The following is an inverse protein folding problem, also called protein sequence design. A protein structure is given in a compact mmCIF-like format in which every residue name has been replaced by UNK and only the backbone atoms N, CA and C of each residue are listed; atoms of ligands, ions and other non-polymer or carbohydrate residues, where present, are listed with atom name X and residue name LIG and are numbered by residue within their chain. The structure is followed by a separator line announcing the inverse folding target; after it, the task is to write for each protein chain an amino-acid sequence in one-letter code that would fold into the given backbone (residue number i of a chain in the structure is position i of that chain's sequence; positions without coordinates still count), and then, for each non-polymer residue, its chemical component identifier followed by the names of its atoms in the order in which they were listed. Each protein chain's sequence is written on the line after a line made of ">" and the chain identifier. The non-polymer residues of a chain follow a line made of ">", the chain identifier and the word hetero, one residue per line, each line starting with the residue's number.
data_IF_115233915161
#
_entry.id   IF_115233915161
#
_cell.length_a   1.000
_cell.length_b   1.000
_cell.length_c   1.000
_cell.angle_alpha   90.00
_cell.angle_beta   90.00
_cell.angle_gamma   90.00
#
_symmetry.space_group_name_H-M   'P 1'
#
loop_
_entity.id
_entity.type
_entity.pdbx_description
1 polymer ?
#
# COMPACT_ATOMS: atom_id res chain seq x y z
N UNK A 1 21.50 -30.51 -7.86
CA UNK A 1 21.99 -30.31 -9.44
C UNK A 1 20.62 -29.48 -10.23
N UNK A 2 21.50 -28.13 -10.36
CA UNK A 2 20.75 -26.72 -11.36
C UNK A 2 20.76 -27.56 -12.47
N UNK A 3 18.86 -27.61 -13.08
CA UNK A 3 19.15 -27.40 -14.53
C UNK A 3 19.48 -26.18 -15.58
N UNK A 4 19.70 -26.37 -16.16
CA UNK A 4 20.67 -25.25 -17.44
C UNK A 4 19.27 -24.57 -18.13
N UNK A 5 19.25 -22.79 -18.35
CA UNK A 5 18.25 -22.55 -18.87
C UNK A 5 18.48 -22.71 -20.16
N UNK A 6 17.34 -22.61 -20.87
CA UNK A 6 17.15 -22.95 -22.35
C UNK A 6 17.79 -21.79 -23.16
N UNK A 7 18.80 -21.70 -23.95
CA UNK A 7 19.25 -20.38 -24.56
C UNK A 7 18.18 -20.57 -26.28
N UNK A 8 17.49 -19.74 -26.18
CA UNK A 8 16.88 -19.85 -28.16
C UNK A 8 17.30 -18.78 -28.77
N UNK A 9 18.33 -19.71 -29.37
CA UNK A 9 18.61 -18.51 -31.04
C UNK A 9 17.28 -18.80 -32.27
N UNK A 10 17.45 -17.66 -32.42
CA UNK A 10 16.87 -17.42 -33.67
C UNK A 10 17.65 -16.53 -34.56
N UNK A 11 17.74 -16.71 -35.98
CA UNK A 11 18.51 -16.13 -36.94
C UNK A 11 16.88 -15.80 -37.79
N UNK A 12 17.27 -14.58 -38.07
CA UNK A 12 16.39 -14.52 -39.48
C UNK A 12 15.18 -13.99 -39.69
N UNK A 13 14.69 -13.13 -39.75
CA UNK A 13 13.60 -12.95 -41.22
C UNK A 13 13.50 -11.36 -41.31
N UNK A 14 14.10 -10.90 -42.35
CA UNK A 14 14.34 -9.56 -42.81
C UNK A 14 13.78 -9.12 -43.63
N UNK A 15 12.53 -7.92 -43.21
CA UNK A 15 11.63 -7.42 -44.17
C UNK A 15 11.37 -6.14 -43.54
N UNK A 16 11.67 -5.24 -44.22
CA UNK A 16 11.47 -3.51 -44.16
C UNK A 16 10.87 -2.82 -43.23
N UNK A 17 11.26 -2.31 -42.30
CA UNK A 17 10.53 -0.99 -41.28
C UNK A 17 11.80 -0.39 -41.17
N UNK A 18 11.24 0.84 -40.75
CA UNK A 18 12.20 2.27 -40.79
C UNK A 18 13.22 1.76 -40.02
N UNK A 19 14.75 2.56 -40.23
CA UNK A 19 15.97 1.56 -39.53
C UNK A 19 16.19 2.58 -37.72
N UNK A 20 15.61 1.65 -37.18
CA UNK A 20 15.50 1.76 -35.51
C UNK A 20 16.86 1.85 -35.61
N UNK A 21 17.54 2.70 -34.73
CA UNK A 21 19.15 2.94 -34.16
C UNK A 21 19.50 1.94 -33.69
N UNK A 22 20.75 1.27 -33.86
CA UNK A 22 20.92 -0.36 -33.36
C UNK A 22 21.08 -0.42 -32.14
N UNK A 23 21.97 0.79 -30.96
CA UNK A 23 21.76 0.93 -29.76
C UNK A 23 20.37 0.49 -29.43
N UNK A 24 19.24 1.44 -29.65
CA UNK A 24 17.68 1.25 -29.14
C UNK A 24 16.99 -0.33 -29.70
N UNK A 25 17.72 -0.87 -30.58
CA UNK A 25 17.26 -1.90 -30.98
C UNK A 25 18.00 -3.06 -29.85
N UNK A 26 19.23 -2.89 -29.26
CA UNK A 26 20.12 -4.25 -28.14
C UNK A 26 19.40 -3.69 -27.03
N UNK A 27 18.93 -2.00 -26.63
CA UNK A 27 18.55 -1.85 -25.34
C UNK A 27 17.12 -2.69 -25.01
N UNK A 28 15.87 -2.62 -26.13
CA UNK A 28 14.99 -3.47 -26.14
C UNK A 28 15.28 -4.75 -26.50
N UNK A 29 16.48 -5.18 -26.29
CA UNK A 29 16.39 -6.82 -26.32
C UNK A 29 16.35 -7.21 -24.91
N UNK A 30 16.50 -6.48 -23.78
CA UNK A 30 16.59 -6.63 -22.26
C UNK A 30 14.78 -6.40 -21.83
N UNK A 31 14.05 -5.74 -22.73
CA UNK A 31 12.77 -5.30 -22.40
C UNK A 31 12.12 -6.52 -21.80
N UNK A 32 11.07 -6.00 -20.88
CA UNK A 32 10.15 -7.03 -19.96
C UNK A 32 9.12 -6.98 -20.45
N UNK A 33 8.37 -8.04 -20.88
CA UNK A 33 6.74 -8.50 -20.91
C UNK A 33 6.14 -8.05 -22.39
N UNK A 34 5.60 -8.52 -22.70
CA UNK A 34 5.32 -8.18 -24.52
C UNK A 34 3.84 -7.51 -24.66
N UNK A 35 3.58 -6.87 -23.78
CA UNK A 35 2.74 -5.31 -23.89
C UNK A 35 3.72 -3.89 -24.52
N UNK A 36 3.00 -3.38 -25.45
CA UNK A 36 3.35 -1.80 -25.85
C UNK A 36 3.98 -2.15 -26.46
N UNK A 37 5.27 -2.94 -27.29
CA UNK A 37 6.54 -2.62 -27.80
C UNK A 37 6.33 -0.80 -27.97
N UNK A 38 5.69 -0.90 -29.41
CA UNK A 38 5.54 0.86 -30.17
C UNK A 38 5.77 1.64 -28.56
N UNK A 39 5.57 1.64 -27.48
CA UNK A 39 5.71 2.75 -26.58
C UNK A 39 7.13 2.43 -26.09
N UNK A 40 7.42 1.30 -25.73
CA UNK A 40 8.80 0.79 -25.50
C UNK A 40 9.95 1.24 -25.96
N UNK A 41 9.90 1.36 -27.45
CA UNK A 41 10.82 2.34 -28.51
C UNK A 41 11.17 3.16 -28.36
N UNK A 42 9.32 4.10 -27.98
CA UNK A 42 9.83 5.68 -28.10
C UNK A 42 10.63 5.90 -26.86
N UNK A 43 10.40 5.35 -25.74
CA UNK A 43 10.92 5.47 -24.22
C UNK A 43 12.70 5.20 -24.77
N UNK A 44 13.17 4.68 -24.44
CA UNK A 44 14.31 3.41 -25.47
C UNK A 44 14.93 4.84 -26.54
N UNK A 45 14.56 5.06 -27.64
CA UNK A 45 14.75 6.05 -28.10
C UNK A 45 15.20 7.82 -28.18
N UNK A 46 14.04 7.94 -27.08
CA UNK A 46 14.49 9.19 -25.99
C UNK A 46 15.28 9.14 -25.40
N UNK A 47 15.90 7.55 -24.74
CA UNK A 47 16.82 7.52 -23.64
C UNK A 47 18.39 7.57 -24.38
N UNK A 48 18.56 6.99 -25.60
CA UNK A 48 19.59 6.86 -26.17
C UNK A 48 20.59 8.21 -26.75
N UNK A 49 19.21 9.11 -27.10
CA UNK A 49 19.35 10.51 -27.29
C UNK A 49 20.20 11.24 -26.29
N UNK A 50 19.37 11.14 -25.33
CA UNK A 50 19.51 11.86 -23.84
C UNK A 50 21.08 11.46 -24.02
N UNK A 51 21.41 9.66 -23.55
CA UNK A 51 22.76 9.47 -22.92
C UNK A 51 24.22 9.41 -24.30
N UNK A 52 23.65 9.69 -25.35
CA UNK A 52 24.55 10.28 -26.42
C UNK A 52 25.61 11.77 -26.05
N UNK A 53 24.74 11.74 -24.92
CA UNK A 53 25.21 13.68 -24.75
C UNK A 53 26.19 13.27 -23.71
N UNK A 54 26.43 11.91 -23.05
CA UNK A 54 27.11 11.91 -21.46
C UNK A 54 27.80 10.80 -22.14
N UNK A 55 29.25 11.16 -22.07
CA UNK A 55 30.24 9.96 -22.58
C UNK A 55 30.96 8.55 -21.46
N UNK A 56 30.22 7.85 -21.94
CA UNK A 56 30.32 6.41 -21.19
C UNK A 56 28.69 5.79 -20.91
N UNK A 57 27.88 6.73 -20.94
CA UNK A 57 26.75 6.39 -20.02
C UNK A 57 25.54 5.23 -20.80
N UNK A 58 26.15 5.56 -22.09
CA UNK A 58 25.78 4.08 -22.83
C UNK A 58 25.94 2.79 -22.55
N UNK A 59 27.21 2.63 -22.70
CA UNK A 59 28.24 1.55 -22.15
C UNK A 59 27.92 0.95 -20.50
N UNK A 60 27.45 2.45 -19.69
CA UNK A 60 27.39 1.95 -18.38
C UNK A 60 25.57 1.10 -18.19
N UNK A 61 25.11 1.78 -19.05
CA UNK A 61 23.63 1.13 -19.24
C UNK A 61 23.19 -0.12 -19.60
N UNK A 62 24.36 -0.23 -20.47
CA UNK A 62 24.13 -1.65 -21.51
C UNK A 62 25.05 -2.86 -20.34
N UNK A 63 26.14 -2.41 -19.52
CA UNK A 63 27.09 -3.07 -18.90
C UNK A 63 25.74 -3.59 -17.39
N UNK A 64 25.13 -2.43 -17.23
CA UNK A 64 23.84 -2.50 -15.83
C UNK A 64 22.72 -4.35 -16.26
N UNK A 65 22.44 -3.58 -17.51
CA UNK A 65 21.56 -4.58 -17.93
C UNK A 65 22.13 -5.91 -18.03
N UNK A 66 23.62 -5.74 -18.81
CA UNK A 66 23.56 -7.58 -19.37
C UNK A 66 24.19 -7.69 -18.52
N UNK A 67 24.51 -7.33 -16.79
CA UNK A 67 24.82 -8.08 -15.84
C UNK A 67 24.16 -7.79 -14.42
N UNK A 68 22.89 -8.43 -14.38
CA UNK A 68 21.89 -7.70 -12.82
C UNK A 68 22.83 -8.30 -11.70
N UNK A 69 22.28 -7.85 -10.85
CA UNK A 69 22.61 -7.90 -9.51
C UNK A 69 24.49 -7.78 -9.26
N UNK A 70 25.29 -7.20 -10.44
CA UNK A 70 26.07 -6.71 -10.14
C UNK A 70 26.91 -5.21 -9.66
N UNK A 71 27.26 -4.34 -8.97
CA UNK A 71 27.54 -3.12 -8.76
C UNK A 71 27.75 -2.59 -9.83
N UNK A 72 26.65 -1.46 -10.43
CA UNK A 72 26.94 -0.58 -11.72
C UNK A 72 26.69 1.13 -10.92
N UNK A 73 27.14 1.83 -12.08
CA UNK A 73 27.29 3.27 -11.92
C UNK A 73 25.80 3.81 -11.93
N UNK A 74 25.38 5.10 -11.51
CA UNK A 74 24.40 5.54 -11.79
C UNK A 74 24.70 5.99 -13.32
N UNK A 75 23.10 5.74 -14.00
CA UNK A 75 23.06 5.80 -15.69
C UNK A 75 21.80 7.33 -15.32
N UNK A 76 22.75 8.28 -15.57
CA UNK A 76 21.55 9.54 -15.16
C UNK A 76 20.92 10.38 -16.37
N UNK A 77 19.70 11.31 -16.04
CA UNK A 77 19.84 12.34 -17.41
C UNK A 77 19.09 13.47 -16.59
N UNK A 78 19.04 14.53 -17.39
CA UNK A 78 18.95 16.13 -16.55
C UNK A 78 17.55 16.03 -16.19
N UNK A 79 17.17 16.48 -15.12
CA UNK A 79 15.56 16.47 -14.53
C UNK A 79 14.79 17.99 -15.29
N UNK A 80 13.93 17.47 -15.62
CA UNK A 80 12.78 18.72 -16.22
C UNK A 80 12.10 19.06 -15.43
N UNK A 81 11.98 21.06 -15.13
CA UNK A 81 10.99 21.76 -14.95
C UNK A 81 10.36 20.65 -13.03
N UNK A 82 9.26 19.84 -14.15
CA UNK A 82 8.29 19.42 -13.67
C UNK A 82 8.53 17.96 -13.02
N UNK A 83 9.82 17.41 -13.48
CA UNK A 83 10.62 15.97 -12.91
C UNK A 83 10.00 15.12 -13.81
N UNK A 84 9.24 15.29 -14.65
CA UNK A 84 8.36 14.15 -15.40
C UNK A 84 8.90 14.15 -16.95
N UNK A 85 9.07 13.30 -17.71
CA UNK A 85 9.46 12.78 -18.66
C UNK A 85 8.23 12.21 -19.85
N UNK A 86 7.73 13.60 -21.01
CA UNK A 86 6.83 12.53 -22.23
C UNK A 86 7.42 11.65 -23.30
N UNK A 87 6.63 10.79 -23.29
CA UNK A 87 7.05 9.49 -24.18
C UNK A 87 6.04 9.63 -24.76
N UNK A 88 5.94 9.70 -26.18
CA UNK A 88 4.95 10.06 -27.09
C UNK A 88 3.55 11.09 -26.41
N UNK A 89 2.43 10.61 -26.33
CA UNK A 89 1.33 11.38 -25.45
C UNK A 89 1.08 10.76 -24.07
N UNK A 90 2.33 10.19 -23.29
CA UNK A 90 2.23 9.82 -21.94
C UNK A 90 3.13 10.69 -21.04
N UNK A 91 3.25 11.26 -20.34
CA UNK A 91 3.85 12.04 -19.08
C UNK A 91 4.00 10.68 -18.02
N UNK A 92 4.80 10.45 -17.26
CA UNK A 92 6.01 9.64 -16.45
C UNK A 92 6.84 10.22 -16.00
N UNK A 93 7.32 9.48 -15.04
CA UNK A 93 8.61 9.72 -14.14
C UNK A 93 9.94 9.04 -14.87
N UNK A 94 10.72 9.54 -15.41
CA UNK A 94 11.80 8.55 -15.80
C UNK A 94 12.29 7.47 -15.33
N UNK A 95 12.79 7.29 -13.95
CA UNK A 95 13.18 6.16 -12.63
C UNK A 95 11.93 5.33 -13.35
N UNK A 96 10.59 5.57 -12.78
CA UNK A 96 9.39 4.54 -13.22
C UNK A 96 9.40 3.99 -14.56
N UNK A 97 9.21 4.56 -15.68
CA UNK A 97 9.27 4.55 -17.35
C UNK A 97 10.12 3.48 -17.36
N UNK A 98 11.39 3.38 -17.08
CA UNK A 98 12.59 2.85 -17.23
C UNK A 98 12.70 1.70 -16.31
N UNK A 99 12.74 1.54 -15.05
CA UNK A 99 12.26 0.63 -14.52
C UNK A 99 11.16 -0.56 -15.11
N UNK A 100 9.65 0.17 -15.63
CA UNK A 100 8.78 -0.51 -15.84
C UNK A 100 9.59 -1.28 -17.56
N UNK A 101 10.25 -0.67 -18.13
CA UNK A 101 10.63 -1.23 -19.67
C UNK A 101 11.55 -2.12 -19.50
N UNK A 102 12.26 -2.05 -18.26
CA UNK A 102 13.58 -3.21 -17.78
C UNK A 102 13.33 -4.79 -16.97
N UNK A 103 12.78 -4.48 -16.10
CA UNK A 103 12.32 -4.88 -14.62
C UNK A 103 10.71 -5.39 -14.66
N UNK A 104 10.19 -4.04 -14.52
CA UNK A 104 8.48 -4.71 -13.58
C UNK A 104 7.67 -3.94 -14.80
N UNK A 105 6.96 -4.98 -15.70
CA UNK A 105 5.72 -4.43 -16.45
C UNK A 105 5.16 -3.53 -16.07
N UNK A 106 4.35 -4.41 -14.77
CA UNK A 106 3.23 -4.51 -14.41
C UNK A 106 3.22 -3.03 -13.28
N UNK A 107 4.63 -2.39 -13.45
CA UNK A 107 4.67 -1.13 -12.21
C UNK A 107 4.16 0.10 -12.44
N UNK A 108 2.97 0.25 -11.32
CA UNK A 108 2.17 1.37 -11.95
C UNK A 108 2.25 2.73 -11.06
N UNK A 109 3.47 2.60 -10.42
CA UNK A 109 3.27 3.78 -9.74
C UNK A 109 4.80 4.11 -8.87
N UNK A 110 5.39 5.15 -8.46
CA UNK A 110 6.93 5.45 -8.08
C UNK A 110 6.87 5.00 -6.46
N UNK A 111 6.10 5.10 -6.15
CA UNK A 111 6.12 4.81 -4.29
C UNK A 111 6.48 3.09 -4.41
N UNK A 112 6.37 2.05 -5.07
CA UNK A 112 6.44 0.60 -5.48
C UNK A 112 8.50 0.66 -5.57
N UNK A 113 8.75 2.30 -5.55
CA UNK A 113 9.88 1.59 -6.30
C UNK A 113 10.96 2.50 -4.74
N UNK A 114 11.77 2.03 -4.34
CA UNK A 114 12.76 2.54 -3.69
C UNK A 114 14.41 2.62 -3.53
N UNK A 115 14.74 3.70 -4.01
CA UNK A 115 16.39 3.64 -3.86
C UNK A 115 17.52 2.77 -3.25
N UNK A 116 18.18 2.31 -4.03
CA UNK A 116 19.07 1.46 -3.10
C UNK A 116 20.56 2.51 -2.60
N UNK A 117 21.04 2.50 -1.43
CA UNK A 117 22.06 3.09 -0.70
C UNK A 117 23.08 3.36 -2.05
N UNK A 118 23.20 2.92 -2.36
CA UNK A 118 24.86 2.73 -3.48
C UNK A 118 23.95 3.53 -5.21
N UNK A 119 23.00 4.67 -4.74
CA UNK A 119 21.97 5.66 -5.87
C UNK A 119 22.62 6.67 -5.42
N UNK A 120 23.57 7.28 -6.21
CA UNK A 120 24.26 8.73 -6.22
C UNK A 120 23.24 10.14 -6.01
N UNK A 121 22.46 9.58 -7.05
CA UNK A 121 21.26 10.45 -7.90
C UNK A 121 19.89 9.70 -7.80
N UNK A 122 19.29 9.54 -7.01
CA UNK A 122 17.95 9.04 -6.59
C UNK A 122 16.62 10.33 -7.23
N UNK A 123 15.94 9.99 -7.43
CA UNK A 123 14.70 10.77 -7.95
C UNK A 123 14.20 11.77 -6.54
N UNK A 124 14.23 11.33 -5.54
CA UNK A 124 13.98 12.23 -4.61
C UNK A 124 15.13 12.91 -4.22
N UNK A 125 16.05 13.03 -4.51
CA UNK A 125 17.07 13.80 -4.09
C UNK A 125 17.36 15.27 -4.62
N UNK A 126 16.28 15.25 -5.37
CA UNK A 126 16.10 17.06 -6.14
C UNK A 126 16.61 17.44 -6.83
N UNK A 127 18.25 16.47 -6.97
CA UNK A 127 19.34 17.11 -8.16
C UNK A 127 18.87 17.42 -9.38
N UNK A 128 20.03 18.01 -9.68
CA UNK A 128 19.84 18.68 -11.54
C UNK A 128 19.52 17.36 -12.45
N UNK A 129 20.29 16.31 -11.82
CA UNK A 129 20.43 15.14 -12.37
C UNK A 129 19.69 14.17 -11.59
N UNK A 130 18.96 12.70 -12.67
CA UNK A 130 18.28 11.54 -12.19
C UNK A 130 18.76 10.29 -12.29
N UNK A 131 18.86 9.44 -11.44
CA UNK A 131 19.54 8.03 -11.74
C UNK A 131 18.18 7.57 -12.56
N UNK A 132 18.10 7.12 -14.15
CA UNK A 132 17.32 5.90 -15.03
C UNK A 132 17.92 4.55 -15.09
N UNK A 133 18.75 4.55 -13.44
CA UNK A 133 20.05 2.90 -13.86
C UNK A 133 18.23 2.10 -13.27
N UNK A 134 17.66 0.72 -13.84
CA UNK A 134 17.00 -0.08 -13.40
C UNK A 134 17.12 -1.17 -12.00
N UNK A 135 18.62 -1.23 -11.49
CA UNK A 135 19.29 -1.69 -10.61
C UNK A 135 19.21 -0.71 -9.76
N UNK A 136 19.43 0.70 -9.89
CA UNK A 136 19.41 1.28 -8.86
C UNK A 136 18.26 1.28 -8.06
N UNK A 137 16.94 0.68 -8.07
CA UNK A 137 15.74 0.60 -7.47
C UNK A 137 15.79 -0.88 -7.03
N UNK A 138 15.15 -1.14 -5.88
CA UNK A 138 14.81 -2.22 -5.57
C UNK A 138 12.57 -1.73 -5.47
N UNK A 139 12.02 -3.09 -5.57
CA UNK A 139 10.62 -2.82 -5.63
C UNK A 139 10.38 -2.77 -3.97
N UNK A 140 9.63 -2.15 -4.02
CA UNK A 140 8.61 -2.42 -2.36
C UNK A 140 7.62 -3.95 -2.19
N UNK A 141 8.32 -4.60 -1.53
CA UNK A 141 7.64 -6.32 -1.47
C UNK A 141 6.43 -5.76 -0.23
N UNK A 142 5.63 -6.82 -0.84
CA UNK A 142 4.20 -6.82 0.36
C UNK A 142 4.89 -7.79 1.53
N UNK A 143 4.91 -7.67 2.93
CA UNK A 143 5.13 -8.61 3.72
C UNK A 143 3.76 -9.56 3.24
N UNK A 144 4.25 -10.89 4.17
CA UNK A 144 3.92 -12.08 4.32
C UNK A 144 3.08 -11.88 5.36
N UNK A 145 1.88 -11.99 5.56
CA UNK A 145 0.81 -11.87 6.64
C UNK A 145 0.82 -13.29 7.06
N UNK A 146 0.68 -13.13 9.03
CA UNK A 146 0.60 -14.42 9.56
C UNK A 146 -0.92 -14.39 9.39
N UNK A 147 -1.39 -16.02 9.48
CA UNK A 147 -2.57 -16.62 9.66
C UNK A 147 -3.49 -16.00 11.19
N UNK A 148 -4.32 -15.96 11.22
CA UNK A 148 -4.85 -15.72 12.08
C UNK A 148 -6.06 -17.13 12.68
N UNK A 149 -5.40 -17.59 13.99
CA UNK A 149 -5.98 -18.55 14.67
C UNK A 149 -7.04 -18.47 15.26
N UNK A 150 -8.55 -18.92 14.89
CA UNK A 150 -9.71 -18.43 15.75
C UNK A 150 -10.11 -20.11 16.30
N UNK A 151 -10.67 -20.21 17.72
CA UNK A 151 -10.40 -20.87 18.98
C UNK A 151 -12.11 -21.81 18.77
N UNK A 152 -12.20 -22.89 18.08
CA UNK A 152 -13.69 -23.66 17.99
C UNK A 152 -14.84 -23.37 19.27
N UNK A 153 -13.70 -23.39 20.13
CA UNK A 153 -14.44 -23.33 21.37
C UNK A 153 -14.08 -22.53 22.58
N UNK A 154 -14.89 -21.04 22.62
CA UNK A 154 -14.48 -20.18 23.06
C UNK A 154 -15.51 -20.19 24.34
N UNK A 155 -15.04 -20.98 25.49
CA UNK A 155 -15.68 -20.57 26.93
C UNK A 155 -14.56 -19.21 27.58
N UNK A 156 -16.04 -18.49 27.19
CA UNK A 156 -15.34 -16.63 27.29
C UNK A 156 -15.45 -16.88 28.96
N UNK A 157 -13.97 -16.63 29.29
CA UNK A 157 -13.75 -15.75 30.76
C UNK A 157 -14.36 -14.27 31.05
N UNK A 158 -15.59 -14.72 31.56
CA UNK A 158 -15.98 -12.80 31.65
C UNK A 158 -15.05 -11.86 32.25
N UNK A 159 -13.63 -12.62 33.19
CA UNK A 159 -12.86 -12.44 34.01
C UNK A 159 -12.30 -11.24 33.24
N UNK A 160 -11.58 -11.35 32.22
CA UNK A 160 -10.42 -10.92 30.83
C UNK A 160 -11.57 -9.56 29.69
N UNK A 161 -12.57 -9.13 30.20
CA UNK A 161 -12.75 -8.33 29.31
C UNK A 161 -11.84 -6.88 29.43
N UNK A 162 -10.93 -6.89 28.36
CA UNK A 162 -10.34 -5.82 27.75
C UNK A 162 -11.03 -4.88 26.83
N UNK A 163 -12.36 -5.47 26.52
CA UNK A 163 -13.63 -4.50 26.56
C UNK A 163 -13.04 -2.99 27.16
N UNK A 164 -12.55 -2.95 28.21
CA UNK A 164 -12.26 -1.78 28.86
C UNK A 164 -11.02 -1.16 28.55
N UNK A 165 -10.27 -1.97 28.00
CA UNK A 165 -8.73 -1.11 27.54
C UNK A 165 -9.04 -0.95 25.70
N UNK A 166 -10.07 -1.83 25.27
CA UNK A 166 -10.57 -0.80 23.73
C UNK A 166 -11.39 0.08 24.30
N UNK A 167 -12.31 0.06 24.94
CA UNK A 167 -13.02 1.63 25.51
C UNK A 167 -11.66 2.34 26.50
N UNK A 168 -10.84 2.26 27.51
CA UNK A 168 -10.82 2.96 28.11
C UNK A 168 -9.06 3.34 27.62
N UNK A 169 -8.57 2.92 26.33
CA UNK A 169 -7.78 3.80 25.54
C UNK A 169 -8.12 5.62 25.25
N UNK A 170 -9.35 5.23 25.68
CA UNK A 170 -10.29 6.56 25.72
C UNK A 170 -10.60 7.28 27.14
N UNK A 171 -9.98 6.68 28.12
CA UNK A 171 -10.25 7.38 29.54
C UNK A 171 -8.95 6.97 30.71
N UNK A 172 -8.19 6.72 30.31
CA UNK A 172 -6.52 7.18 30.96
C UNK A 172 -6.35 8.46 30.48
N UNK A 173 -6.40 9.64 31.73
CA UNK A 173 -5.70 10.75 31.93
C UNK A 173 -6.25 11.35 30.23
N UNK A 174 -7.24 12.20 30.11
CA UNK A 174 -7.82 13.24 29.56
C UNK A 174 -6.66 13.95 29.03
N UNK A 175 -5.56 13.40 28.28
CA UNK A 175 -4.60 14.73 27.63
C UNK A 175 -5.92 15.35 26.91
N UNK A 176 -5.58 16.91 27.08
CA UNK A 176 -5.91 17.63 26.29
C UNK A 176 -6.10 17.73 25.01
N UNK A 177 -7.06 17.53 24.23
CA UNK A 177 -6.81 17.46 22.96
C UNK A 177 -5.92 17.26 22.58
N UNK A 178 -5.09 16.91 21.47
CA UNK A 178 -4.08 17.45 20.35
C UNK A 178 -4.34 18.65 20.13
N UNK A 179 -3.91 19.68 20.15
CA UNK A 179 -3.99 20.70 19.15
C UNK A 179 -3.94 20.55 17.44
N UNK A 180 -4.04 20.48 16.79
CA UNK A 180 -4.07 19.95 15.25
C UNK A 180 -3.07 19.01 14.97
N UNK A 181 -3.18 17.51 14.96
CA UNK A 181 -1.90 16.48 14.61
C UNK A 181 -1.48 16.94 12.76
N UNK A 182 -0.77 18.29 12.96
CA UNK A 182 -0.04 18.32 11.75
C UNK A 182 0.99 17.52 11.14
N UNK A 183 1.01 16.43 10.55
CA UNK A 183 2.19 15.81 10.34
C UNK A 183 3.07 16.67 9.58
N UNK A 184 4.54 17.23 9.93
CA UNK A 184 5.45 18.02 8.96
C UNK A 184 5.92 16.63 8.31
N UNK A 185 6.62 17.26 7.08
CA UNK A 185 7.43 16.57 6.29
C UNK A 185 8.32 15.33 6.30
N UNK A 186 8.13 14.08 5.87
CA UNK A 186 9.15 12.90 5.54
C UNK A 186 10.46 12.92 7.24
N UNK A 187 9.91 11.87 7.53
CA UNK A 187 11.46 11.57 9.07
C UNK A 187 12.52 10.79 8.22
N UNK A 188 13.71 11.43 8.86
CA UNK A 188 14.42 10.41 8.28
C UNK A 188 14.42 9.21 9.50
N UNK A 189 15.39 8.05 9.02
CA UNK A 189 15.29 6.74 9.51
C UNK A 189 16.28 6.59 11.05
N UNK A 190 14.89 6.46 11.79
CA UNK A 190 15.65 6.51 13.86
C UNK A 190 16.73 5.16 13.48
N UNK A 191 17.54 5.27 14.38
CA UNK A 191 19.05 4.13 14.15
C UNK A 191 18.17 3.06 15.21
N UNK A 192 18.33 1.88 13.99
CA UNK A 192 18.30 0.70 14.93
C UNK A 192 18.97 0.69 16.10
N UNK A 193 18.63 0.51 16.78
CA UNK A 193 19.27 0.17 18.65
C UNK A 193 19.76 -1.24 18.46
N UNK A 194 21.34 -1.88 17.94
CA UNK A 194 21.64 -3.04 17.74
C UNK A 194 21.25 -3.46 19.83
N UNK A 195 20.83 -4.93 19.91
CA UNK A 195 21.30 -5.20 21.18
C UNK A 195 22.27 -6.09 20.58
N UNK A 196 23.00 -5.70 21.77
CA UNK A 196 23.93 -6.68 22.04
C UNK A 196 23.82 -8.37 22.59
N UNK A 197 24.26 -9.17 21.86
CA UNK A 197 24.73 -10.61 22.35
C UNK A 197 25.81 -10.71 22.95
N UNK A 198 25.49 -10.87 24.50
CA UNK A 198 26.74 -10.87 24.87
C UNK A 198 26.61 -12.60 25.76
N UNK A 199 28.14 -13.36 25.53
CA UNK A 199 27.67 -14.97 25.64
C UNK A 199 28.64 -15.55 27.08
N UNK A 200 28.02 -16.25 27.31
CA UNK A 200 29.16 -17.49 28.67
C UNK A 200 28.28 -19.01 28.42
N UNK A 201 29.15 -19.68 27.65
CA UNK A 201 29.71 -20.89 27.88
C UNK A 201 29.12 -21.74 29.12
N UNK A 202 29.61 -23.09 29.16
CA UNK A 202 30.21 -24.29 28.32
C UNK A 202 29.89 -25.31 28.79
N UNK A 203 29.84 -26.11 28.12
CA UNK A 203 30.67 -27.91 28.42
C UNK A 203 29.52 -29.00 28.19
N UNK A 204 29.10 -30.09 28.10
CA UNK A 204 30.10 -30.69 26.83
C UNK A 204 29.80 -32.34 26.94
N UNK A 205 30.22 -33.07 25.29
CA UNK A 205 30.36 -34.33 25.52
C UNK A 205 29.21 -34.90 24.38
N UNK A 206 29.93 -34.99 23.16
CA UNK A 206 29.04 -36.52 22.22
C UNK A 206 30.15 -37.33 22.71
N UNK A 207 29.51 -38.83 22.40
CA UNK A 207 29.31 -38.68 20.75
C UNK A 207 28.20 -40.43 20.84
N UNK A 208 27.81 -40.39 19.46
CA UNK A 208 27.86 -41.93 18.41
C UNK A 208 26.74 -42.40 17.93
N UNK A 209 26.71 -42.56 16.97
CA UNK A 209 25.50 -43.43 15.99
C UNK A 209 25.05 -44.46 16.81
N UNK A 210 24.04 -44.99 16.18
CA UNK A 210 23.59 -46.23 15.67
C UNK A 210 22.29 -46.79 15.39
N UNK A 211 21.86 -47.05 14.38
CA UNK A 211 20.40 -47.89 13.77
C UNK A 211 19.07 -47.45 14.04
N UNK A 212 18.43 -47.61 12.85
CA UNK A 212 16.71 -47.67 13.03
C UNK A 212 16.69 -49.30 13.40
N UNK A 213 15.52 -49.85 13.45
CA UNK A 213 14.54 -50.49 12.66
C UNK A 213 13.32 -50.47 12.35
N UNK A 214 12.28 -50.19 11.26
CA UNK A 214 10.85 -50.89 11.24
C UNK A 214 10.08 -51.10 12.18
N UNK A 215 8.31 -50.06 12.21
CA UNK A 215 7.36 -50.85 12.74
C UNK A 215 6.68 -52.02 12.17
N UNK A 216 5.94 -52.64 13.19
CA UNK A 216 4.29 -52.74 13.03
C UNK A 216 3.96 -52.25 14.02
N UNK A 217 2.30 -51.12 13.81
CA UNK A 217 0.85 -51.67 14.08
C UNK A 217 0.24 -51.75 15.54
N UNK A 218 -0.59 -51.13 15.31
CA UNK A 218 -1.56 -50.49 16.23
C UNK A 218 -2.02 -51.13 17.66
N UNK A 219 -2.51 -50.21 18.75
CA UNK A 219 -3.69 -51.04 19.18
C UNK A 219 -4.05 -48.90 19.95
N UNK A 220 -5.28 -48.40 20.13
CA UNK A 220 -5.92 -47.87 20.80
C UNK A 220 -5.28 -47.72 22.27
N UNK A 221 -4.54 -46.12 22.79
CA UNK A 221 -4.86 -46.18 24.30
C UNK A 221 -5.55 -44.60 24.28
N UNK A 222 -6.00 -44.24 25.50
CA UNK A 222 -7.09 -42.87 25.73
C UNK A 222 -6.89 -41.83 26.59
N UNK A 223 -7.00 -40.69 26.04
CA UNK A 223 -7.52 -39.45 26.90
C UNK A 223 -5.99 -38.34 27.28
N UNK A 224 -5.73 -38.09 26.91
CA UNK A 224 -5.10 -36.82 27.20
C UNK A 224 -5.84 -35.67 27.83
N UNK A 225 -5.57 -35.36 28.56
CA UNK A 225 -6.59 -34.34 29.02
C UNK A 225 -6.36 -32.53 28.91
N UNK A 226 -5.12 -32.68 27.98
CA UNK A 226 -4.77 -31.56 27.11
C UNK A 226 -5.63 -31.60 25.48
N UNK A 227 -6.83 -31.04 25.46
CA UNK A 227 -7.66 -30.61 24.52
C UNK A 227 -6.47 -29.55 23.98
N UNK A 228 -5.42 -29.66 22.64
CA UNK A 228 -5.45 -28.50 22.19
C UNK A 228 -6.35 -28.11 21.58
N UNK A 229 -7.04 -26.71 21.91
CA UNK A 229 -8.46 -26.27 20.94
C UNK A 229 -8.16 -26.20 19.32
N UNK A 230 -8.70 -26.66 18.63
CA UNK A 230 -9.27 -27.03 17.08
C UNK A 230 -8.89 -25.64 16.99
N UNK A 231 -7.67 -25.03 16.36
CA UNK A 231 -7.16 -24.15 16.59
C UNK A 231 -7.20 -23.94 14.64
N UNK A 232 -8.58 -23.24 13.82
CA UNK A 232 -8.07 -23.19 12.76
C UNK A 232 -7.80 -21.75 12.02
N UNK A 233 -6.77 -21.95 10.73
CA UNK A 233 -6.20 -20.66 10.48
C UNK A 233 -6.69 -20.19 9.76
N UNK A 234 -6.95 -18.99 9.76
CA UNK A 234 -7.33 -18.03 8.29
C UNK A 234 -6.68 -17.07 7.88
N UNK A 235 -6.14 -17.56 6.52
CA UNK A 235 -5.46 -16.60 5.97
C UNK A 235 -5.43 -15.18 5.00
N UNK A 236 -4.93 -14.74 5.20
CA UNK A 236 -5.14 -13.30 4.12
C UNK A 236 -4.83 -13.94 3.05
N UNK A 237 -5.77 -12.93 1.90
CA UNK A 237 -5.65 -13.36 0.66
C UNK A 237 -5.82 -11.63 0.01
N UNK A 238 -5.53 -11.23 -1.02
CA UNK A 238 -5.88 -10.02 -1.94
C UNK A 238 -7.06 -9.86 -3.15
N UNK A 239 -8.24 -9.30 -2.60
CA UNK A 239 -9.00 -8.81 -3.27
C UNK A 239 -8.17 -8.15 -4.85
N UNK A 240 -9.55 -8.48 -5.95
CA UNK A 240 -9.46 -7.89 -7.33
C UNK A 240 -9.25 -6.33 -6.90
N UNK A 241 -10.17 -5.86 -6.19
CA UNK A 241 -10.77 -4.59 -5.71
C UNK A 241 -9.77 -4.26 -4.57
N UNK A 242 -9.12 -3.52 -4.29
CA UNK A 242 -8.67 -3.56 -2.89
C UNK A 242 -9.35 -2.13 -2.31
N UNK A 243 -9.82 -1.60 -2.57
CA UNK A 243 -10.65 -0.62 -1.65
C UNK A 243 -11.67 -0.06 -2.89
N UNK A 244 -12.98 0.30 -2.04
CA UNK A 244 -14.47 1.18 -3.04
C UNK A 244 -14.56 2.35 -2.28
N UNK A 245 -14.94 3.56 -3.11
CA UNK A 245 -14.85 4.73 -2.29
C UNK A 245 -16.25 5.81 -2.95
N UNK A 246 -17.01 5.39 -2.22
CA UNK A 246 -18.25 6.35 -2.05
C UNK A 246 -17.57 7.74 -1.74
N UNK A 247 -18.56 8.53 -2.90
CA UNK A 247 -18.77 10.55 -2.18
C UNK A 247 -19.81 10.90 -1.93
N UNK A 248 -20.08 11.89 -0.75
CA UNK A 248 -20.78 12.39 -0.17
C UNK A 248 -20.38 13.95 -0.36
N UNK A 249 -21.77 14.55 -0.14
CA UNK A 249 -21.77 16.27 -0.18
C UNK A 249 -23.59 15.81 1.17
N UNK A 250 -22.49 16.88 2.17
CA UNK A 250 -23.31 16.59 3.75
C UNK A 250 -23.70 15.11 3.95
N UNK A 251 -24.70 15.05 4.08
CA UNK A 251 -24.92 13.44 4.51
C UNK A 251 -25.89 12.88 3.41
N UNK A 252 -25.70 13.18 2.01
CA UNK A 252 -25.90 13.00 0.81
C UNK A 252 -25.01 12.12 0.00
N UNK A 253 -25.37 10.64 -0.50
CA UNK A 253 -24.52 10.12 -1.20
C UNK A 253 -24.64 10.76 -2.66
N UNK A 254 -23.62 10.66 -3.19
CA UNK A 254 -23.68 11.38 -4.50
C UNK A 254 -23.06 10.93 -5.43
N UNK A 255 -23.28 10.55 -6.55
CA UNK A 255 -22.98 9.48 -7.35
C UNK A 255 -22.54 7.63 -7.28
N UNK A 256 -21.91 7.07 -8.11
CA UNK A 256 -21.99 5.57 -7.69
C UNK A 256 -20.36 5.11 -7.21
N UNK A 257 -20.57 4.24 -6.66
CA UNK A 257 -19.42 4.14 -5.81
C UNK A 257 -17.99 3.87 -6.96
N UNK A 258 -16.91 4.26 -6.79
CA UNK A 258 -15.70 4.19 -7.39
C UNK A 258 -14.97 2.56 -6.81
N UNK A 259 -14.45 1.54 -7.72
CA UNK A 259 -13.43 0.76 -7.68
C UNK A 259 -12.74 0.98 -8.03
N UNK A 260 -11.68 0.17 -6.94
CA UNK A 260 -10.17 0.22 -7.11
C UNK A 260 -9.61 -0.86 -7.51
N UNK A 261 -9.42 -1.19 -8.80
CA UNK A 261 -8.39 -2.25 -8.91
C UNK A 261 -6.68 -2.24 -8.99
N UNK A 262 -6.61 -0.41 -9.41
CA UNK A 262 -4.91 -0.02 -9.62
C UNK A 262 -4.64 -0.04 -8.38
N UNK A 263 -3.27 -0.08 -8.19
CA UNK A 263 -3.08 0.13 -6.27
C UNK A 263 -2.39 1.71 -6.67
N UNK A 264 -2.77 2.53 -7.35
CA UNK A 264 -2.71 3.86 -7.44
C UNK A 264 -3.72 4.43 -8.18
N UNK A 265 -4.34 5.42 -7.44
CA UNK A 265 -6.07 6.00 -7.47
C UNK A 265 -5.79 7.58 -7.63
N UNK A 266 -6.54 8.87 -8.11
CA UNK A 266 -6.68 9.59 -7.93
C UNK A 266 -7.67 10.40 -7.86
N UNK A 267 -8.34 11.12 -6.63
CA UNK A 267 -9.72 11.17 -6.85
C UNK A 267 -9.71 13.09 -6.43
N UNK A 268 -10.27 13.62 -7.51
CA UNK A 268 -10.33 15.10 -7.90
C UNK A 268 -11.72 15.78 -8.33
N UNK A 269 -11.20 16.73 -8.46
CA UNK A 269 -12.64 18.11 -8.54
C UNK A 269 -13.01 18.32 -10.11
N UNK A 270 -12.27 17.18 -10.81
CA UNK A 270 -12.15 17.94 -12.30
C UNK A 270 -13.46 16.77 -13.14
N UNK A 271 -13.31 17.00 -14.38
CA UNK A 271 -14.69 16.29 -15.29
C UNK A 271 -13.97 15.53 -16.52
N UNK A 272 -13.13 14.80 -16.09
CA UNK A 272 -12.77 13.77 -17.32
C UNK A 272 -13.51 12.86 -17.62
N UNK A 273 -14.50 12.56 -18.46
CA UNK A 273 -15.46 11.56 -19.49
C UNK A 273 -15.15 10.29 -19.28
N UNK A 274 -13.47 10.22 -19.64
CA UNK A 274 -13.05 9.20 -20.10
C UNK A 274 -13.23 8.24 -18.82
N UNK A 275 -13.35 6.51 -19.29
CA UNK A 275 -13.76 5.88 -17.88
C UNK A 275 -11.94 5.27 -17.79
N UNK A 276 -11.33 6.09 -17.23
CA UNK A 276 -10.34 5.93 -16.57
C UNK A 276 -10.27 5.11 -14.96
N UNK A 277 -10.44 3.68 -14.95
CA UNK A 277 -10.17 3.16 -13.94
C UNK A 277 -9.36 3.41 -12.79
N UNK A 278 -8.19 4.45 -12.62
CA UNK A 278 -7.38 4.76 -12.05
C UNK A 278 -7.82 6.12 -11.62
N UNK A 279 -9.20 6.73 -11.66
CA UNK A 279 -9.20 8.40 -11.68
C UNK A 279 -10.74 8.41 -11.35
N UNK A 280 -11.21 9.10 -10.05
CA UNK A 280 -12.14 9.31 -9.76
C UNK A 280 -12.68 10.72 -9.64
N UNK A 281 -13.33 10.83 -10.44
CA UNK A 281 -13.62 12.38 -10.81
C UNK A 281 -14.97 13.13 -10.55
N UNK A 282 -14.57 13.84 -9.44
CA UNK A 282 -16.04 14.37 -8.26
C UNK A 282 -16.74 15.28 -9.68
N UNK A 283 -15.67 16.07 -10.41
CA UNK A 283 -16.41 17.15 -10.62
C UNK A 283 -17.74 17.02 -11.43
N UNK A 284 -17.47 15.97 -12.50
CA UNK A 284 -18.87 15.49 -13.20
C UNK A 284 -19.70 15.54 -12.89
N UNK A 285 -20.01 14.87 -11.11
CA UNK A 285 -21.06 15.10 -10.63
C UNK A 285 -22.20 15.82 -10.07
N UNK A 286 -23.20 14.84 -10.41
CA UNK A 286 -24.72 16.10 -10.38
C UNK A 286 -25.02 15.92 -8.86
N UNK A 287 -25.92 17.08 -8.04
CA UNK A 287 -26.25 16.85 -7.03
C UNK A 287 -27.33 17.93 -7.10
N UNK A 288 -28.87 17.69 -7.19
CA UNK A 288 -29.62 18.64 -6.95
C UNK A 288 -29.93 19.21 -6.10
N UNK A 289 -29.41 18.34 -4.84
CA UNK A 289 -29.86 19.37 -3.76
C UNK A 289 -28.42 20.04 -3.13
N UNK A 290 -27.47 20.22 -3.91
CA UNK A 290 -26.00 21.25 -4.02
C UNK A 290 -26.70 23.04 -3.75
N UNK A 291 -26.24 23.12 -2.27
CA UNK A 291 -26.15 24.57 -1.91
C UNK A 291 -24.79 25.46 -2.60
N UNK A 292 -24.36 26.50 -2.37
CA UNK A 292 -23.37 27.20 -3.19
C UNK A 292 -22.01 27.44 -2.05
N UNK A 293 -22.48 26.72 -0.46
CA UNK A 293 -20.65 26.22 -0.31
C UNK A 293 -20.27 24.95 -0.49
N UNK A 294 -21.11 24.17 -1.01
CA UNK A 294 -20.51 22.85 -1.85
C UNK A 294 -20.17 22.96 -3.06
N UNK A 295 -20.85 24.12 -3.80
CA UNK A 295 -20.34 24.27 -5.26
C UNK A 295 -19.13 25.14 -4.61
N UNK A 296 -18.75 26.02 -3.81
CA UNK A 296 -17.70 26.55 -3.67
C UNK A 296 -16.43 25.42 -3.24
N UNK A 297 -17.15 24.47 -2.20
CA UNK A 297 -15.44 23.43 -1.57
C UNK A 297 -15.34 22.84 -2.80
N UNK A 298 -16.17 22.14 -3.43
CA UNK A 298 -15.74 21.67 -5.06
C UNK A 298 -14.77 22.43 -5.94
N UNK A 299 -14.92 23.34 -6.35
CA UNK A 299 -14.30 24.24 -7.14
C UNK A 299 -12.57 24.04 -6.36
N UNK A 300 -12.57 23.88 -5.32
CA UNK A 300 -11.20 23.87 -4.12
C UNK A 300 -10.38 22.57 -4.17
N UNK A 301 -11.35 21.47 -4.52
CA UNK A 301 -11.09 20.02 -4.71
C UNK A 301 -9.51 20.25 -5.48
N UNK A 302 -9.68 20.25 -6.68
CA UNK A 302 -8.65 20.80 -8.02
C UNK A 302 -8.13 19.41 -8.04
N UNK A 303 -6.29 19.33 -7.87
CA UNK A 303 -6.42 17.94 -8.15
C UNK A 303 -6.40 17.02 -7.11
N UNK A 304 -7.09 16.94 -6.22
CA UNK A 304 -7.39 16.12 -5.22
C UNK A 304 -6.69 15.35 -3.88
N UNK A 305 -6.80 13.95 -3.94
CA UNK A 305 -6.26 12.97 -3.37
C UNK A 305 -5.26 12.14 -3.78
N UNK A 306 -4.39 11.74 -3.89
CA UNK A 306 -3.64 10.87 -4.23
C UNK A 306 -3.78 9.43 -3.18
N UNK A 307 -4.90 8.39 -3.54
CA UNK A 307 -4.62 7.27 -3.09
C UNK A 307 -4.11 5.87 -3.56
N UNK A 308 -3.02 5.52 -2.76
CA UNK A 308 -1.69 4.03 -3.27
C UNK A 308 -1.63 2.88 -2.45
N UNK A 309 -1.73 2.03 -2.87
CA UNK A 309 -1.35 1.10 -1.84
C UNK A 309 -0.10 0.06 -2.46
N UNK A 310 0.64 0.17 -1.48
CA UNK A 310 1.82 -0.18 -1.54
C UNK A 310 2.69 -1.01 -0.07
N UNK A 311 3.29 -2.29 -0.58
CA UNK A 311 3.63 -2.76 0.69
C UNK A 311 2.77 -3.10 1.72
N UNK A 312 1.36 -3.25 1.45
CA UNK A 312 0.01 -3.97 2.48
C UNK A 312 0.24 -2.79 3.49
N UNK A 313 0.25 -1.55 2.57
CA UNK A 313 0.36 0.04 3.54
C UNK A 313 -0.71 0.74 2.34
N UNK A 314 -1.56 1.77 3.24
CA UNK A 314 -2.53 2.79 2.42
C UNK A 314 -1.95 3.80 2.75
N UNK A 315 -1.63 4.66 1.95
CA UNK A 315 -1.30 6.35 1.99
C UNK A 315 -2.21 7.18 1.21
N UNK A 316 -2.61 8.32 2.12
CA UNK A 316 -2.95 9.50 1.01
C UNK A 316 -2.07 10.37 1.06
N UNK A 317 -1.71 11.45 -0.12
CA UNK A 317 -0.99 12.28 -0.05
C UNK A 317 -2.11 13.31 -0.70
N UNK A 318 -1.88 14.19 -0.17
CA UNK A 318 -2.74 15.58 -0.58
C UNK A 318 -2.32 16.34 -1.98
N UNK A 319 -2.73 16.37 -3.18
CA UNK A 319 -2.52 17.16 -4.37
C UNK A 319 -3.20 18.36 -4.58
N UNK A 320 -4.04 18.42 -3.83
CA UNK A 320 -4.88 19.50 -3.94
C UNK A 320 -4.38 20.80 -3.35
N UNK A 321 -4.08 21.97 -3.49
CA UNK A 321 -3.74 23.03 -2.71
C UNK A 321 -4.50 23.59 -1.53
N UNK A 322 -5.84 22.67 -1.43
CA UNK A 322 -6.36 22.90 0.11
C UNK A 322 -6.29 21.45 0.86
N UNK A 323 -6.27 21.64 2.00
CA UNK A 323 -6.06 20.63 3.02
C UNK A 323 -6.84 19.54 2.88
N UNK A 324 -6.88 18.31 3.33
CA UNK A 324 -7.60 17.03 3.39
C UNK A 324 -7.25 16.65 4.70
N UNK A 325 -8.90 16.22 5.40
CA UNK A 325 -9.07 15.80 6.82
C UNK A 325 -8.80 14.37 6.80
N UNK A 326 -8.64 13.22 7.38
CA UNK A 326 -8.68 11.87 7.46
C UNK A 326 -9.14 11.48 8.91
N UNK A 327 -9.84 10.56 8.77
CA UNK A 327 -10.29 9.72 10.06
C UNK A 327 -9.97 8.61 9.81
N UNK A 328 -9.09 7.96 10.55
CA UNK A 328 -8.51 6.44 10.13
C UNK A 328 -8.29 6.11 11.44
N UNK A 329 -8.91 5.21 11.86
CA UNK A 329 -8.87 4.09 13.09
C UNK A 329 -7.90 3.81 13.17
N UNK A 330 -6.98 2.54 12.03
CA UNK A 330 -5.79 2.29 12.00
C UNK A 330 -4.57 3.12 12.31
N UNK A 331 -4.33 4.01 11.60
CA UNK A 331 -4.09 5.56 11.33
C UNK A 331 -3.60 5.99 13.17
N UNK A 332 -4.78 6.28 13.49
CA UNK A 332 -4.88 6.84 14.87
C UNK A 332 -4.64 6.00 16.19
N UNK A 333 -4.79 4.57 16.10
CA UNK A 333 -3.85 3.60 17.00
C UNK A 333 -2.94 3.40 17.27
N UNK A 334 -2.26 3.59 15.76
CA UNK A 334 -0.95 3.50 15.55
C UNK A 334 0.14 4.99 16.41
N UNK A 335 -0.42 5.72 16.21
CA UNK A 335 -0.19 7.10 16.78
C UNK A 335 -0.68 7.44 18.73
N UNK A 336 -1.27 6.49 19.40
CA UNK A 336 -1.93 6.66 20.49
C UNK A 336 -2.73 8.06 20.47
N UNK A 337 -3.75 8.00 19.24
CA UNK A 337 -4.51 9.20 19.39
C UNK A 337 -6.08 8.03 19.17
N UNK A 338 -6.94 9.34 19.79
CA UNK A 338 -8.57 8.70 20.02
C UNK A 338 -8.64 8.53 18.88
N UNK A 339 -9.92 7.13 18.80
CA UNK A 339 -10.04 6.52 17.26
C UNK A 339 -11.17 7.51 16.12
N UNK A 340 -11.38 8.22 16.95
CA UNK A 340 -12.21 9.11 15.98
C UNK A 340 -11.48 10.76 15.83
N UNK A 341 -10.17 10.47 16.29
CA UNK A 341 -9.63 12.33 15.87
C UNK A 341 -9.44 12.07 14.34
N UNK A 342 -9.72 13.77 13.77
CA UNK A 342 -9.10 13.65 12.00
C UNK A 342 -7.90 14.49 12.20
N UNK A 343 -7.23 13.84 11.25
CA UNK A 343 -6.10 14.53 10.64
C UNK A 343 -5.69 15.25 10.07
N UNK A 344 -5.32 15.89 9.84
CA UNK A 344 -4.69 17.18 9.04
C UNK A 344 -3.71 17.00 7.76
N UNK A 345 -3.99 16.43 6.86
CA UNK A 345 -2.72 16.62 5.66
C UNK A 345 -2.81 18.00 4.77
N UNK A 346 -1.58 18.39 5.09
CA UNK A 346 -1.62 19.80 4.11
C UNK A 346 -1.11 19.63 2.57
N UNK A 347 -1.32 21.14 2.21
CA UNK A 347 -1.17 20.42 0.62
C UNK A 347 0.21 20.07 -0.26
N UNK A 348 0.92 18.98 -0.45
CA UNK A 348 2.39 18.20 -0.73
C UNK A 348 2.49 17.24 0.26
N UNK A 349 1.84 17.02 1.40
CA UNK A 349 1.96 16.36 2.43
C UNK A 349 1.62 14.70 2.17
N UNK A 350 2.31 13.78 2.65
CA UNK A 350 1.31 12.66 2.57
C UNK A 350 1.34 12.04 3.90
N UNK A 351 0.73 11.30 3.94
CA UNK A 351 0.34 10.29 5.42
C UNK A 351 -0.47 8.42 5.22
N UNK A 352 0.39 8.07 5.78
CA UNK A 352 -0.07 6.61 6.28
C UNK A 352 -0.86 6.21 6.97
N UNK A 353 -2.36 6.56 6.39
CA UNK A 353 -3.14 5.83 6.85
C UNK A 353 -3.49 4.58 6.97
N UNK A 354 -3.23 3.04 6.48
CA UNK A 354 -3.13 1.88 7.17
C UNK A 354 -2.21 1.39 7.23
N UNK A 355 -2.08 0.28 7.94
CA UNK A 355 -1.29 -0.92 7.75
C UNK A 355 -1.47 -2.06 7.78
N UNK A 356 -1.54 -3.23 6.78
CA UNK A 356 -2.00 -4.40 7.22
C UNK A 356 -1.44 -5.58 8.55
N UNK A 357 -0.38 -4.91 8.62
CA UNK A 357 0.72 -5.81 9.58
C UNK A 357 0.13 -5.10 11.14
N UNK A 358 -0.37 -3.97 11.18
CA UNK A 358 -1.12 -3.77 12.25
C UNK A 358 -2.19 -4.35 12.43
N UNK A 359 -3.30 -4.05 11.57
CA UNK A 359 -4.20 -4.77 11.32
C UNK A 359 -4.56 -6.43 11.79
N UNK A 360 -3.51 -7.07 11.29
CA UNK A 360 -3.53 -8.37 11.31
C UNK A 360 -2.90 -8.68 12.65
N UNK A 361 -2.23 -7.80 13.62
CA UNK A 361 -2.16 -8.09 14.99
C UNK A 361 -3.48 -7.48 15.77
N UNK A 362 -4.16 -6.66 15.35
CA UNK A 362 -5.08 -6.31 15.99
C UNK A 362 -6.33 -7.26 15.88
N UNK A 363 -6.21 -8.10 15.11
CA UNK A 363 -7.67 -8.99 14.42
C UNK A 363 -7.31 -10.29 15.41
N UNK A 364 -5.69 -10.46 15.43
CA UNK A 364 -5.44 -12.03 16.20
C UNK A 364 -5.21 -11.67 17.97
N UNK A 365 -5.43 -10.44 18.21
CA UNK A 365 -5.62 -10.52 19.50
C UNK A 365 -7.25 -10.22 19.74
N UNK A 366 -7.90 -9.30 19.34
CA UNK A 366 -9.46 -9.59 19.01
C UNK A 366 -10.00 -10.58 18.83
N UNK A 367 -9.77 -11.63 18.68
CA UNK A 367 -10.32 -13.27 18.31
C UNK A 367 -10.31 -13.77 19.60
N UNK A 368 -9.62 -13.36 20.78
CA UNK A 368 -9.30 -14.03 22.37
C UNK A 368 -10.10 -13.68 22.93
N UNK A 369 -10.87 -11.99 22.69
CA UNK A 369 -12.24 -11.11 23.39
C UNK A 369 -13.28 -11.84 22.66
N UNK A 370 -13.52 -12.27 22.45
CA UNK A 370 -15.09 -12.65 21.59
C UNK A 370 -15.27 -11.71 20.12
N UNK A 371 -16.76 -12.43 19.75
CA UNK A 371 -17.39 -11.35 18.72
C UNK A 371 -17.14 -10.20 18.48
N UNK A 372 -17.90 -9.80 19.85
CA UNK A 372 -18.50 -7.98 19.45
C UNK A 372 -16.68 -7.48 19.26
N UNK A 373 -15.79 -7.51 20.03
CA UNK A 373 -14.73 -6.86 19.61
C UNK A 373 -14.11 -6.88 18.08
N UNK A 374 -14.35 -8.45 17.80
CA UNK A 374 -14.12 -8.57 15.92
C UNK A 374 -14.80 -7.79 15.37
N UNK A 375 -16.28 -7.88 15.72
CA UNK A 375 -17.31 -6.86 14.63
C UNK A 375 -16.43 -5.75 14.49
N UNK A 376 -16.32 -4.76 15.90
CA UNK A 376 -15.77 -3.37 16.13
C UNK A 376 -14.76 -3.30 15.39
N UNK A 377 -13.71 -4.13 14.98
CA UNK A 377 -13.00 -4.12 13.87
C UNK A 377 -13.14 -3.35 12.36
N UNK A 378 -14.44 -3.76 12.00
CA UNK A 378 -15.28 -3.59 10.54
C UNK A 378 -14.75 -2.30 10.55
N UNK A 379 -15.24 -1.15 11.50
CA UNK A 379 -15.01 0.47 12.04
C UNK A 379 -13.56 0.75 11.69
N UNK A 380 -12.39 -0.18 11.32
CA UNK A 380 -11.37 -0.06 11.13
C UNK A 380 -10.92 -0.01 9.75
N UNK A 381 -11.86 -0.92 8.56
CA UNK A 381 -11.56 -1.00 7.72
C UNK A 381 -12.25 0.52 6.81
N UNK A 382 -13.08 1.10 7.23
CA UNK A 382 -13.32 2.34 7.15
C UNK A 382 -12.78 3.50 7.44
N UNK A 383 -12.67 4.21 6.33
CA UNK A 383 -11.64 5.82 6.13
C UNK A 383 -12.38 6.76 5.78
N UNK A 384 -12.42 8.05 6.73
CA UNK A 384 -13.15 8.82 6.34
C UNK A 384 -12.58 9.99 5.74
N UNK A 385 -12.56 10.99 4.87
CA UNK A 385 -11.91 11.71 4.39
C UNK A 385 -12.74 13.51 3.72
N UNK A 386 -12.31 14.47 4.40
CA UNK A 386 -13.20 15.28 3.93
C UNK A 386 -12.31 16.44 2.85
N UNK A 387 -12.54 17.20 2.16
CA UNK A 387 -11.76 18.27 1.23
C UNK A 387 -12.02 19.48 1.53
N UNK A 388 -10.85 20.29 1.63
CA UNK A 388 -10.82 21.83 2.70
C UNK A 388 -11.27 21.91 3.64
N UNK A 389 -12.70 21.52 3.91
CA UNK A 389 -12.69 21.88 5.20
C UNK A 389 -12.41 20.74 6.29
N UNK A 390 -12.36 21.24 7.40
CA UNK A 390 -11.98 19.93 8.77
C UNK A 390 -13.42 20.07 9.44
N UNK A 391 -13.43 18.79 10.13
CA UNK A 391 -14.54 18.13 11.24
C UNK A 391 -14.01 17.36 12.51
N UNK A 392 -14.77 17.23 13.88
CA UNK A 392 -14.00 16.71 15.10
C UNK A 392 -14.08 17.69 15.96
N UNK A 393 -13.38 17.39 17.34
CA UNK A 393 -13.44 18.49 18.02
C UNK A 393 -12.69 20.08 18.12
N UNK A 394 -11.48 19.77 17.19
CA UNK A 394 -10.85 21.22 16.77
C UNK A 394 -11.65 22.13 15.83
N UNK A 395 -12.94 21.68 15.24
CA UNK A 395 -13.55 22.16 14.42
C UNK A 395 -14.87 22.66 15.04
N UNK A 396 -15.81 23.76 14.08
CA UNK A 396 -16.87 23.71 14.32
C UNK A 396 -17.83 22.89 14.21
N UNK A 397 -17.50 22.15 12.95
CA UNK A 397 -18.43 20.57 12.50
C UNK A 397 -17.49 19.65 13.35
N UNK A 398 -19.12 19.04 14.15
CA UNK A 398 -18.52 18.02 14.82
C UNK A 398 -18.59 16.66 14.06
N UNK A 399 -19.44 15.96 13.06
CA UNK A 399 -19.81 15.40 12.30
C UNK A 399 -18.93 15.70 10.80
N UNK A 400 -18.46 14.29 10.51
CA UNK A 400 -18.25 14.21 8.69
C UNK A 400 -19.25 14.80 7.73
N UNK A 401 -20.63 14.53 7.89
CA UNK A 401 -22.07 14.63 7.11
C UNK A 401 -21.97 16.27 7.09
N UNK A 402 -21.91 16.97 8.10
CA UNK A 402 -21.44 18.58 8.52
C UNK A 402 -20.66 18.91 7.02
N UNK A 403 -19.54 18.02 6.63
CA UNK A 403 -18.23 18.82 5.59
C UNK A 403 -18.78 18.88 4.15
N UNK A 404 -18.90 20.12 3.08
CA UNK A 404 -19.33 20.04 2.49
C UNK A 404 -19.45 19.06 1.03
N UNK A 405 -17.87 18.04 1.00
CA UNK A 405 -17.59 17.57 0.44
C UNK A 405 -16.38 16.27 0.75
N UNK A 406 -16.98 15.15 1.23
CA UNK A 406 -15.99 14.11 1.74
C UNK A 406 -15.99 12.49 0.94
N UNK A 407 -15.36 11.95 1.45
CA UNK A 407 -15.42 10.29 0.95
C UNK A 407 -15.13 9.39 1.81
N UNK A 408 -15.94 8.41 1.54
CA UNK A 408 -15.77 7.02 2.69
C UNK A 408 -15.35 6.00 1.75
N UNK A 409 -14.21 5.86 2.44
CA UNK A 409 -13.26 4.32 1.62
C UNK A 409 -13.17 3.30 2.33
N UNK A 410 -13.81 1.70 1.79
CA UNK A 410 -13.94 0.67 1.96
C UNK A 410 -12.92 0.07 2.03
N UNK A 411 -11.70 -0.66 2.72
CA UNK A 411 -10.60 -1.43 2.72
C UNK A 411 -11.04 -2.90 2.23
N UNK A 412 -11.10 -3.34 0.78
CA UNK A 412 -11.60 -4.96 0.97
C UNK A 412 -10.81 -5.86 1.34
N UNK A 413 -9.76 -5.93 1.58
CA UNK A 413 -8.69 -6.98 1.65
C UNK A 413 -9.00 -7.30 3.56
N UNK A 414 -8.87 -6.09 4.50
CA UNK A 414 -9.17 -6.22 5.53
C UNK A 414 -10.46 -6.60 6.28
N UNK A 415 -11.27 -6.15 5.26
CA UNK A 415 -12.71 -6.61 5.51
C UNK A 415 -13.31 -7.93 5.22
N UNK A 416 -12.40 -8.69 3.69
CA UNK A 416 -12.74 -9.96 3.99
C UNK A 416 -11.78 -10.38 4.92
N UNK A 417 -10.60 -10.37 5.41
CA UNK A 417 -10.28 -11.08 6.63
C UNK A 417 -10.95 -11.43 7.55
N UNK A 418 -11.82 -10.00 7.76
CA UNK A 418 -12.43 -9.69 9.09
C UNK A 418 -13.25 -10.69 8.72
N UNK A 419 -14.16 -11.11 7.96
CA UNK A 419 -15.36 -11.51 7.70
C UNK A 419 -15.17 -12.96 7.61
N UNK A 420 -13.94 -13.65 6.76
CA UNK A 420 -13.83 -14.93 7.28
C UNK A 420 -12.94 -15.32 8.57
N UNK A 421 -12.73 -15.09 9.24
CA UNK A 421 -12.64 -14.48 11.03
C UNK A 421 -13.91 -14.87 11.61
N UNK A 422 -14.90 -13.85 11.70
CA UNK A 422 -16.41 -13.80 11.62
C UNK A 422 -17.05 -14.74 11.88
N UNK A 423 -17.15 -15.38 10.17
CA UNK A 423 -18.15 -16.90 9.88
C UNK A 423 -17.41 -18.21 11.05
N UNK A 424 -15.96 -17.76 11.31
CA UNK A 424 -15.67 -18.99 12.17
C UNK A 424 -15.71 -18.83 13.56
N UNK A 425 -16.45 -17.65 14.21
CA UNK A 425 -16.39 -17.50 15.77
C UNK A 425 -17.81 -17.79 15.82
N UNK A 426 -18.69 -18.01 15.11
CA UNK A 426 -19.66 -18.21 15.53
C UNK A 426 -21.28 -16.86 15.35
N UNK A 427 -22.32 -17.16 16.38
CA UNK A 427 -23.05 -15.87 16.60
C UNK A 427 -22.65 -15.32 18.17
N UNK A 428 -23.73 -13.92 18.25
CA UNK A 428 -23.41 -12.87 19.45
C UNK A 428 -23.99 -13.92 20.68
N UNK A 429 -23.53 -13.81 21.68
CA UNK A 429 -24.08 -14.59 22.82
C UNK A 429 -25.60 -13.66 23.24
N UNK A 430 -25.57 -12.65 22.97
CA UNK A 430 -26.94 -11.61 23.41
C UNK A 430 -28.08 -11.55 21.75
N UNK A 431 -29.06 -12.96 22.19
CA UNK A 431 -29.67 -12.78 21.69
C UNK A 431 -30.70 -11.16 21.00
N UNK A 432 -30.47 -10.98 19.85
CA UNK A 432 -31.37 -9.72 19.21
C UNK A 432 -33.07 -10.11 19.39
N UNK A 433 -33.80 -9.28 20.05
CA UNK A 433 -35.18 -9.26 20.31
C UNK A 433 -35.91 -8.97 18.35
N UNK A 434 -36.80 -9.70 17.57
CA UNK A 434 -37.54 -9.45 17.00
C UNK A 434 -38.52 -8.63 16.83
N UNK A 435 -38.60 -8.05 18.53
CA UNK A 435 -39.89 -6.94 18.60
C UNK A 435 -39.48 -6.18 19.19
N UNK A 436 -38.73 -5.64 19.43
CA UNK A 436 -37.95 -4.30 19.78
C UNK A 436 -37.73 -2.95 19.47
#
# INVERSE_FOLDING_TARGET
>A
MAHPARVRCFRHCAKRRGLVCPAVKRLLGWKQGDEEEKWAEKAVDSLVKKLKKKKGAMEELERALSCPGQPSKCVTIPRSLDGRLQVSHRKGLPHVIYCRVWRWPDLQSHHELKALDCCEFPFGSKQKDICVNPYHYRRVETPVLPPVLVPRHSEFNPQHSLLAKFRNASLHSEPLMPQNATYPDSFPPLPCSAFSSSTSSSLGQSPASQSYPNSPNSSAEPGSPYHIADLRPVCYEEPEYWCSIAYYELNNRVGETFHASSRSVLVDGFTDPSNNKNRFCLGLLSNVNRNSTIEHTRRHIGKGLHLYYVGGEVYAECLSDSSIFVQSRNCNFQHGFHATTVCKIPSGCSLKIFNNQLFAQLLAQSVNHGFEVVYELTKMCTIRMSFVKGWGAEYHRQDVTSTPCWIEVHLHGPLQWLDKVLTQMGSPHNPISSVS
#
